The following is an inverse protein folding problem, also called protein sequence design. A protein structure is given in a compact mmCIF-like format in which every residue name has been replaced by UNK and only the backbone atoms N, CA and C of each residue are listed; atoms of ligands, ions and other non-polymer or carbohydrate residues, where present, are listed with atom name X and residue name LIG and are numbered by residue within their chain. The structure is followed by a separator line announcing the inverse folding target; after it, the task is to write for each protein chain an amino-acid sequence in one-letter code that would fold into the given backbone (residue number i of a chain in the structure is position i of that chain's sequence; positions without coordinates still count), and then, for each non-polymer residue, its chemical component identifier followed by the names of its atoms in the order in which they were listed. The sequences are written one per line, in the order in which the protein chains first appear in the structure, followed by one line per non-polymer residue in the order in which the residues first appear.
data_IF_690752924864
#
_entry.id   IF_690752924864
#
_cell.length_a   1.000
_cell.length_b   1.000
_cell.length_c   1.000
_cell.angle_alpha   90.00
_cell.angle_beta   90.00
_cell.angle_gamma   90.00
#
_symmetry.space_group_name_H-M   'P 1'
#
loop_
_entity.id
_entity.type
_entity.pdbx_description
1 polymer ?
#
# COMPACT_ATOMS: atom_id res chain seq x y z
N UNK A 1 7.75 13.96 11.83
CA UNK A 1 6.25 14.73 11.28
C UNK A 1 4.64 13.62 11.27
N UNK A 2 3.68 14.09 11.75
CA UNK A 2 2.92 12.75 11.45
C UNK A 2 2.11 12.51 10.04
N UNK A 3 1.83 11.06 9.69
CA UNK A 3 0.84 11.16 8.36
C UNK A 3 0.14 11.08 9.01
N UNK A 4 -1.23 11.06 7.70
CA UNK A 4 -2.74 10.68 7.87
C UNK A 4 -2.92 9.86 7.95
N UNK A 5 -3.93 9.60 8.38
CA UNK A 5 -5.35 8.55 8.41
C UNK A 5 -5.29 8.12 7.32
N UNK A 6 -5.59 6.95 6.63
CA UNK A 6 -6.76 6.89 5.74
C UNK A 6 -8.01 6.89 5.57
N UNK A 7 -9.12 7.38 4.93
CA UNK A 7 -10.23 7.26 5.04
C UNK A 7 -10.76 6.03 4.69
N UNK A 8 -10.96 5.55 3.12
CA UNK A 8 -11.53 5.01 2.71
C UNK A 8 -10.86 4.32 1.31
N UNK A 9 -10.27 2.86 1.53
CA UNK A 9 -9.58 2.60 0.08
C UNK A 9 -10.39 3.12 -1.46
N UNK A 10 -11.76 2.33 -1.23
CA UNK A 10 -12.28 3.24 -2.33
C UNK A 10 -12.51 4.37 -3.26
N UNK A 11 -12.21 5.27 -2.11
CA UNK A 11 -11.97 6.73 -2.52
C UNK A 11 -10.77 7.25 -2.19
N UNK A 12 -9.92 6.69 -1.44
CA UNK A 12 -9.08 7.62 -0.49
C UNK A 12 -7.22 6.85 -0.89
N UNK A 13 -7.60 5.94 -1.67
CA UNK A 13 -6.40 5.01 -2.29
C UNK A 13 -5.84 5.87 -3.16
N UNK A 14 -4.60 6.15 -3.21
CA UNK A 14 -3.40 7.12 -4.09
C UNK A 14 -3.86 6.37 -5.69
N UNK A 15 -3.64 4.77 -5.56
CA UNK A 15 -2.71 3.98 -6.67
C UNK A 15 -4.33 3.67 -7.11
N UNK A 16 -5.53 3.48 -6.81
CA UNK A 16 -6.61 3.01 -7.36
C UNK A 16 -7.39 4.39 -8.12
N UNK A 17 -7.07 5.30 -7.74
CA UNK A 17 -7.55 6.73 -8.71
C UNK A 17 -6.57 6.99 -9.60
N UNK A 18 -5.36 6.28 -9.96
CA UNK A 18 -4.67 6.75 -10.62
C UNK A 18 -4.54 5.94 -11.80
N UNK A 19 -5.25 6.36 -12.90
CA UNK A 19 -5.15 5.23 -14.24
C UNK A 19 -3.94 5.14 -15.01
N UNK A 20 -2.96 4.04 -14.69
CA UNK A 20 -1.79 3.74 -15.31
C UNK A 20 -1.81 2.79 -15.91
N UNK A 21 -3.07 2.65 -17.34
CA UNK A 21 -2.95 1.39 -18.13
C UNK A 21 -2.80 1.72 -19.29
N UNK A 22 -1.43 0.96 -19.65
CA UNK A 22 -1.34 1.08 -21.33
C UNK A 22 0.29 2.35 -20.63
N UNK A 23 0.49 2.49 -19.55
CA UNK A 23 1.47 3.78 -19.46
C UNK A 23 2.64 3.00 -19.39
N UNK A 24 3.34 3.26 -20.39
CA UNK A 24 5.26 2.93 -20.83
C UNK A 24 6.08 3.64 -19.93
N UNK A 25 6.84 3.16 -20.20
CA UNK A 25 8.97 4.04 -19.10
C UNK A 25 8.25 5.54 -19.99
N UNK A 26 8.40 5.67 -21.25
CA UNK A 26 8.34 6.77 -21.98
C UNK A 26 7.13 7.69 -21.84
N UNK A 27 5.83 7.38 -21.17
CA UNK A 27 4.82 8.29 -21.15
C UNK A 27 4.62 7.99 -19.20
N UNK A 28 5.06 7.55 -18.72
CA UNK A 28 5.06 7.72 -17.10
C UNK A 28 5.04 9.76 -16.63
N UNK A 29 5.63 10.52 -17.45
CA UNK A 29 5.57 11.76 -17.03
C UNK A 29 3.68 11.94 -17.19
N UNK A 30 2.87 11.82 -17.85
CA UNK A 30 1.76 12.07 -18.32
C UNK A 30 0.52 11.75 -17.17
N UNK A 31 1.46 10.89 -16.44
CA UNK A 31 0.62 10.41 -15.13
C UNK A 31 0.25 11.41 -14.06
N UNK A 32 -1.29 12.27 -14.11
CA UNK A 32 -1.57 13.20 -13.51
C UNK A 32 -1.97 12.03 -12.31
N UNK A 33 -1.30 12.69 -11.12
CA UNK A 33 -1.73 12.19 -10.05
C UNK A 33 -2.94 12.90 -9.00
N UNK A 34 -3.83 12.22 -8.78
CA UNK A 34 -4.36 13.23 -7.74
C UNK A 34 -4.37 13.66 -6.52
N UNK A 35 -4.44 14.94 -6.07
CA UNK A 35 -4.27 15.52 -4.55
C UNK A 35 -5.23 14.62 -3.63
N UNK A 36 -4.98 13.81 -3.01
CA UNK A 36 -5.59 12.89 -2.04
C UNK A 36 -5.11 13.94 -0.86
N UNK A 37 -5.99 14.14 0.50
CA UNK A 37 -5.84 14.40 1.81
C UNK A 37 -5.26 13.20 2.50
N UNK A 38 -5.47 12.17 2.35
CA UNK A 38 -4.53 11.22 3.07
C UNK A 38 -3.07 11.26 2.41
N UNK A 39 -2.93 11.94 0.89
CA UNK A 39 -1.29 11.40 0.44
C UNK A 39 -0.79 12.59 0.55
N UNK A 40 -1.38 13.83 0.89
CA UNK A 40 -0.65 15.06 1.03
C UNK A 40 0.84 14.87 2.11
N UNK A 41 2.05 15.98 2.01
CA UNK A 41 2.67 15.74 2.71
C UNK A 41 2.20 15.75 4.14
N UNK A 42 3.13 15.14 4.97
CA UNK A 42 2.47 14.71 6.82
C UNK A 42 2.71 16.13 7.48
N UNK A 43 1.78 16.56 8.21
CA UNK A 43 1.93 17.25 9.16
C UNK A 43 2.49 17.39 9.99
N UNK A 44 3.69 19.30 10.27
CA UNK A 44 4.56 19.67 10.83
C UNK A 44 4.14 18.38 12.57
N UNK A 45 4.50 18.44 13.74
CA UNK A 45 4.59 18.06 14.90
C UNK A 45 4.33 19.22 15.44
N UNK A 46 2.95 19.88 16.01
CA UNK A 46 2.63 20.58 16.89
C UNK A 46 3.17 20.50 18.38
N UNK A 47 3.18 21.51 19.14
CA UNK A 47 3.73 21.16 20.71
C UNK A 47 2.77 20.79 21.56
N UNK A 48 1.66 20.17 21.20
CA UNK A 48 -0.06 19.48 21.82
C UNK A 48 0.76 18.00 21.85
N UNK A 49 1.20 17.62 20.75
CA UNK A 49 1.66 16.28 20.42
C UNK A 49 3.06 15.34 20.96
N UNK A 50 2.45 15.13 21.91
CA UNK A 50 3.94 14.17 21.90
C UNK A 50 4.90 13.45 21.12
N UNK A 51 6.27 13.81 20.69
CA UNK A 51 6.94 13.07 19.90
C UNK A 51 7.32 11.57 20.64
N UNK A 52 7.17 11.01 19.40
CA UNK A 52 7.54 9.64 19.90
C UNK A 52 9.04 9.37 19.96
N UNK A 53 9.39 8.76 21.31
CA UNK A 53 11.12 8.94 21.30
C UNK A 53 11.55 7.70 20.29
N UNK A 54 12.09 7.81 19.66
CA UNK A 54 13.62 6.24 19.29
C UNK A 54 13.65 5.54 20.17
N UNK A 55 13.44 4.39 19.66
CA UNK A 55 13.84 3.19 20.64
C UNK A 55 14.98 2.77 20.25
N UNK A 56 16.26 3.17 21.17
CA UNK A 56 17.59 3.09 21.32
C UNK A 56 17.98 1.71 21.03
N UNK A 57 17.10 0.68 21.35
CA UNK A 57 17.62 -1.08 20.83
C UNK A 57 16.55 -1.67 19.69
N UNK A 58 17.05 -1.73 18.64
CA UNK A 58 17.18 -2.70 17.93
C UNK A 58 18.18 -3.44 17.89
N UNK A 59 17.73 -4.74 18.62
CA UNK A 59 18.34 -5.76 19.07
C UNK A 59 17.60 -6.90 17.58
N UNK A 60 18.39 -7.03 16.34
CA UNK A 60 18.75 -8.51 15.91
C UNK A 60 18.84 -9.85 16.71
N UNK A 61 17.71 -9.89 16.79
CA UNK A 61 17.02 -11.38 17.14
C UNK A 61 17.51 -12.15 16.49
N UNK A 62 18.72 -13.04 16.08
CA UNK A 62 19.46 -13.76 15.20
C UNK A 62 18.79 -15.08 15.44
N UNK A 63 17.58 -15.58 16.08
CA UNK A 63 17.02 -16.61 16.30
C UNK A 63 16.39 -17.00 15.22
N UNK A 64 16.86 -17.52 13.91
CA UNK A 64 16.28 -18.27 12.90
C UNK A 64 15.46 -19.58 12.96
N UNK A 65 14.66 -19.65 14.49
CA UNK A 65 13.78 -21.12 14.61
C UNK A 65 12.66 -20.96 13.94
N UNK A 66 12.95 -21.69 12.68
CA UNK A 66 11.76 -22.20 11.52
C UNK A 66 10.81 -22.46 12.16
N UNK A 67 9.54 -22.02 13.06
CA UNK A 67 8.37 -22.63 13.38
C UNK A 67 7.56 -22.74 11.59
N UNK A 68 7.26 -23.62 11.67
CA UNK A 68 6.31 -24.15 10.45
C UNK A 68 5.28 -24.18 11.15
N UNK A 69 4.28 -23.14 11.45
CA UNK A 69 2.70 -23.20 11.64
C UNK A 69 2.30 -23.15 10.91
N UNK A 70 1.27 -24.78 10.82
CA UNK A 70 0.35 -24.96 9.98
C UNK A 70 -0.86 -24.37 11.13
N UNK A 71 -1.08 -23.03 11.09
CA UNK A 71 -2.18 -22.59 11.66
C UNK A 71 -3.33 -22.33 10.68
N UNK A 72 -4.14 -24.03 10.34
CA UNK A 72 -5.45 -23.35 10.10
C UNK A 72 -6.53 -22.11 10.06
N UNK A 73 -5.99 -21.00 9.82
CA UNK A 73 -6.76 -20.00 10.19
C UNK A 73 -8.09 -19.97 9.39
N UNK A 74 -9.10 -20.09 10.06
CA UNK A 74 -10.66 -20.34 9.68
C UNK A 74 -10.58 -18.47 9.07
N UNK A 75 -11.10 -18.86 7.03
CA UNK A 75 -11.01 -17.53 6.72
C UNK A 75 -12.73 -16.85 7.44
N UNK A 76 -12.21 -15.93 8.08
CA UNK A 76 -13.52 -14.82 7.92
C UNK A 76 -13.63 -14.41 7.55
N UNK A 77 -14.64 -14.41 6.44
CA UNK A 77 -15.40 -14.07 5.16
C UNK A 77 -15.87 -12.12 5.46
N UNK A 78 -14.90 -11.56 4.69
CA UNK A 78 -15.05 -10.47 4.69
C UNK A 78 -15.31 -10.45 3.25
N UNK A 79 -16.14 -10.46 2.56
CA UNK A 79 -16.97 -10.45 1.39
C UNK A 79 -16.91 -9.17 1.10
N UNK A 80 -16.38 -8.27 0.67
CA UNK A 80 -16.19 -7.38 -0.47
C UNK A 80 -15.08 -7.30 -1.02
N UNK A 81 -15.45 -7.88 -2.28
CA UNK A 81 -14.21 -7.64 -3.66
C UNK A 81 -13.95 -6.74 -3.93
N UNK A 82 -13.15 -6.10 -3.65
CA UNK A 82 -11.98 -5.19 -4.31
C UNK A 82 -12.22 -5.78 -5.73
N UNK A 83 -12.98 -4.65 -6.45
CA UNK A 83 -12.98 -5.20 -7.92
C UNK A 83 -11.64 -4.22 -9.00
N UNK A 84 -10.22 -4.36 -8.45
CA UNK A 84 -9.24 -4.50 -8.83
C UNK A 84 -8.58 -6.05 -8.73
N UNK A 85 -9.07 -6.54 -9.76
CA UNK A 85 -7.72 -7.92 -9.96
C UNK A 85 -6.52 -7.74 -9.67
N UNK A 86 -6.13 -8.44 -8.87
CA UNK A 86 -5.34 -8.54 -7.92
C UNK A 86 -3.45 -7.97 -8.92
N UNK A 87 -2.92 -6.97 -8.22
CA UNK A 87 -1.72 -6.40 -8.47
C UNK A 87 -0.95 -7.18 -9.36
N UNK A 88 -1.20 -9.08 -8.47
CA UNK A 88 -0.15 -9.69 -10.04
C UNK A 88 -0.43 -10.12 -10.81
N UNK A 89 -1.96 -10.25 -11.28
CA UNK A 89 -3.06 -10.56 -12.04
C UNK A 89 -3.28 -9.39 -13.75
N UNK A 90 -2.96 -7.87 -13.50
CA UNK A 90 -2.63 -7.06 -13.97
C UNK A 90 -1.12 -7.38 -14.75
N UNK A 91 -0.23 -7.88 -13.96
CA UNK A 91 0.93 -7.64 -14.39
C UNK A 91 1.05 -9.39 -15.61
N UNK A 92 0.24 -10.74 -14.91
CA UNK A 92 0.03 -11.67 -15.41
C UNK A 92 -0.65 -11.85 -17.04
N UNK A 93 -1.69 -11.05 -16.85
CA UNK A 93 -2.54 -11.04 -18.22
C UNK A 93 -1.82 -9.99 -19.81
N UNK A 94 -0.61 -9.60 -19.21
CA UNK A 94 0.02 -8.69 -20.20
C UNK A 94 1.41 -9.79 -20.67
N UNK A 95 1.49 -11.07 -20.27
CA UNK A 95 2.16 -11.70 -20.93
C UNK A 95 1.65 -12.51 -22.24
N UNK A 96 0.57 -13.31 -22.19
CA UNK A 96 0.20 -14.04 -23.40
C UNK A 96 -0.70 -13.51 -24.91
N UNK A 97 -0.87 -11.64 -24.50
CA UNK A 97 -1.53 -10.99 -25.58
C UNK A 97 -0.17 -10.54 -26.66
N UNK A 98 0.57 -11.81 -27.25
CA UNK A 98 1.72 -10.95 -28.39
C UNK A 98 1.46 -11.86 -29.49
N UNK A 99 0.76 -11.92 -31.12
CA UNK A 99 0.97 -12.46 -31.89
C UNK A 99 2.11 -12.41 -32.50
#
# INVERSE_FOLDING_TARGET
MVWREPKNYSIDCYFCLTYISGITSHSIHTVVYPKLPSAIRPVTHNSELSIPKPTETWSLDDNDDIVSDSVVVKEAEYDQVCRCPNIAYCIKTQRMESP
#
